data_IF_532437870881
#
_entry.id   IF_532437870881
#
_cell.length_a   1.000
_cell.length_b   1.000
_cell.length_c   1.000
_cell.angle_alpha   90.00
_cell.angle_beta   90.00
_cell.angle_gamma   90.00
#
_symmetry.space_group_name_H-M   'P 1'
#
loop_
_entity.id
_entity.type
_entity.pdbx_description
1 polymer ?
#
# COMPACT_ATOMS: atom_id res chain seq x y z
N UNK A 1 16.39 28.13 60.08
CA UNK A 1 17.40 27.63 59.60
C UNK A 1 17.42 28.71 58.41
N UNK A 2 18.30 29.96 58.03
CA UNK A 2 18.66 30.50 56.89
C UNK A 2 19.69 30.18 55.97
N UNK A 3 19.12 29.59 54.85
CA UNK A 3 20.05 29.03 53.74
C UNK A 3 21.10 29.83 53.50
N UNK A 4 22.45 29.57 53.43
CA UNK A 4 23.64 30.49 53.09
C UNK A 4 23.46 30.96 51.47
N UNK A 5 23.74 31.96 50.72
CA UNK A 5 24.25 32.54 49.70
C UNK A 5 24.26 31.63 48.68
N UNK A 6 25.35 30.61 48.89
CA UNK A 6 25.98 29.62 48.19
C UNK A 6 24.56 28.16 47.74
N UNK A 7 24.37 27.90 48.79
CA UNK A 7 23.43 26.85 48.69
C UNK A 7 22.15 27.59 47.75
N UNK A 8 21.02 28.62 47.92
CA UNK A 8 20.81 29.65 47.15
C UNK A 8 20.90 29.19 45.97
N UNK A 9 22.33 29.61 45.04
CA UNK A 9 22.84 29.43 44.04
C UNK A 9 23.08 28.16 43.79
N UNK A 10 23.12 27.08 44.09
CA UNK A 10 23.12 25.45 44.04
C UNK A 10 22.06 25.02 43.75
N UNK A 11 20.94 25.63 44.68
CA UNK A 11 19.70 24.99 44.38
C UNK A 11 19.13 26.21 42.71
N UNK A 12 19.03 26.85 42.80
CA UNK A 12 18.76 27.89 41.06
C UNK A 12 19.71 27.15 40.01
N UNK A 13 21.01 26.37 40.29
CA UNK A 13 21.42 25.71 38.90
C UNK A 13 20.71 24.30 38.76
N UNK A 14 20.66 24.08 40.14
CA UNK A 14 19.46 22.62 39.98
C UNK A 14 18.59 22.56 39.38
N UNK A 15 17.36 23.93 39.99
CA UNK A 15 16.38 23.88 39.32
C UNK A 15 16.62 24.26 38.04
N UNK A 16 17.42 25.19 37.39
CA UNK A 16 17.80 25.42 36.26
C UNK A 16 17.62 23.79 35.37
N UNK A 17 18.78 23.37 35.89
CA UNK A 17 18.63 22.29 34.85
C UNK A 17 17.96 21.15 34.71
N UNK A 18 17.30 21.20 35.47
CA UNK A 18 16.26 20.25 35.85
C UNK A 18 14.90 20.84 34.78
N UNK A 19 14.73 22.20 34.56
CA UNK A 19 14.16 23.28 33.84
C UNK A 19 14.48 22.90 32.06
N UNK A 20 15.89 22.64 32.42
CA UNK A 20 16.60 22.54 30.99
C UNK A 20 16.64 20.80 30.89
N UNK A 21 15.81 19.79 31.04
CA UNK A 21 15.24 18.97 30.66
C UNK A 21 15.50 18.99 29.40
N UNK A 22 16.61 18.18 28.65
CA UNK A 22 16.64 18.10 26.86
C UNK A 22 15.62 17.65 26.50
N UNK A 23 14.61 18.10 26.24
CA UNK A 23 13.66 17.81 25.94
C UNK A 23 14.08 16.42 23.78
N UNK A 24 14.89 15.61 24.63
CA UNK A 24 14.78 14.87 23.15
C UNK A 24 13.63 14.05 22.93
N UNK A 25 12.63 15.08 21.87
CA UNK A 25 11.67 14.70 20.78
C UNK A 25 12.64 12.87 20.61
N UNK A 26 11.92 12.12 20.79
CA UNK A 26 12.70 10.62 20.09
C UNK A 26 11.84 11.24 18.74
N UNK A 27 12.88 11.10 17.84
CA UNK A 27 12.39 11.13 16.65
C UNK A 27 12.35 9.94 15.53
N UNK A 28 11.04 9.76 15.82
CA UNK A 28 10.21 8.83 15.40
C UNK A 28 10.28 8.65 13.88
N UNK A 29 10.95 7.29 13.51
CA UNK A 29 11.01 7.25 12.25
C UNK A 29 9.80 5.88 11.91
N UNK A 30 9.33 6.15 10.72
CA UNK A 30 7.92 5.67 9.97
C UNK A 30 8.19 5.50 8.58
N UNK A 31 6.93 4.45 8.06
CA UNK A 31 6.54 4.62 7.12
C UNK A 31 5.50 5.36 7.01
N UNK A 32 5.31 6.19 5.52
CA UNK A 32 4.37 6.87 5.11
C UNK A 32 3.75 6.26 4.08
N UNK A 33 2.22 6.33 3.46
CA UNK A 33 1.81 6.47 1.87
C UNK A 33 1.25 8.07 1.95
N UNK A 34 2.10 8.93 0.86
CA UNK A 34 2.16 10.32 -0.07
C UNK A 34 1.18 9.85 -1.33
N UNK A 35 -0.48 10.59 -1.15
CA UNK A 35 -0.63 10.37 -2.05
C UNK A 35 -1.20 11.72 -3.14
N UNK A 36 -0.91 11.92 -4.51
CA UNK A 36 -1.21 13.02 -5.21
C UNK A 36 -2.47 12.59 -5.95
N UNK A 37 -2.79 14.30 -6.25
CA UNK A 37 -3.83 14.01 -7.85
C UNK A 37 -3.65 13.35 -8.47
N UNK A 38 -4.67 12.53 -9.24
CA UNK A 38 -4.19 11.40 -10.48
C UNK A 38 -3.72 12.39 -11.84
N UNK A 39 -2.63 12.29 -12.33
CA UNK A 39 -2.42 13.46 -13.23
C UNK A 39 -2.70 12.33 -14.51
N UNK A 40 -4.44 12.60 -15.11
CA UNK A 40 -4.74 12.42 -16.15
C UNK A 40 -4.01 12.20 -17.37
N UNK A 41 -3.64 10.82 -17.83
CA UNK A 41 -3.16 11.30 -19.14
C UNK A 41 -3.97 10.93 -19.81
N UNK A 42 -4.37 11.78 -20.82
CA UNK A 42 -5.65 11.76 -21.90
C UNK A 42 -4.34 12.33 -22.85
N UNK A 43 -4.27 10.87 -23.60
CA UNK A 43 -3.45 10.92 -24.97
C UNK A 43 -4.39 10.48 -25.62
N UNK A 44 -5.26 11.59 -26.75
CA UNK A 44 -5.60 11.99 -27.83
C UNK A 44 -6.90 11.00 -28.09
N UNK A 45 -8.26 11.06 -27.99
CA UNK A 45 -8.91 10.67 -28.55
C UNK A 45 -9.19 10.11 -30.27
N UNK A 46 -9.05 9.14 -30.65
CA UNK A 46 -9.67 8.79 -32.12
C UNK A 46 -10.32 7.53 -31.83
N UNK A 47 -11.33 8.00 -32.52
CA UNK A 47 -12.61 6.88 -32.51
C UNK A 47 -13.32 6.00 -31.02
N UNK A 48 -14.57 7.09 -30.56
CA UNK A 48 -15.39 6.15 -29.81
C UNK A 48 -15.79 4.91 -29.13
N UNK A 49 -13.82 4.44 -28.46
CA UNK A 49 -14.44 3.70 -27.25
C UNK A 49 -12.89 4.48 -26.13
N UNK A 50 -13.76 4.61 -25.32
CA UNK A 50 -13.02 5.15 -23.86
C UNK A 50 -12.23 3.99 -23.29
N UNK A 51 -11.05 3.65 -24.13
CA UNK A 51 -9.75 3.00 -23.41
C UNK A 51 -9.55 3.93 -22.78
N UNK A 52 -8.53 3.52 -21.28
CA UNK A 52 -7.64 4.29 -20.80
C UNK A 52 -6.56 3.82 -21.19
N UNK A 53 -5.60 4.09 -21.96
CA UNK A 53 -4.27 3.48 -22.03
C UNK A 53 -3.42 3.59 -21.15
N UNK A 54 -3.49 2.25 -21.45
CA UNK A 54 -2.06 2.18 -20.54
C UNK A 54 -0.96 2.79 -20.59
N UNK A 55 -0.23 3.04 -19.53
CA UNK A 55 0.73 4.01 -19.47
C UNK A 55 2.23 3.06 -20.29
N UNK A 56 2.71 4.03 -20.83
CA UNK A 56 4.47 3.77 -21.31
C UNK A 56 4.93 3.33 -20.09
N UNK A 57 6.33 2.67 -19.94
CA UNK A 57 7.25 2.36 -19.16
C UNK A 57 7.65 3.95 -19.05
N UNK A 58 7.79 4.83 -20.24
CA UNK A 58 8.66 6.05 -20.01
C UNK A 58 7.74 7.32 -18.95
N UNK A 59 6.75 6.94 -19.53
CA UNK A 59 5.50 7.67 -18.10
C UNK A 59 5.12 7.27 -16.83
N UNK A 60 5.85 6.32 -16.61
CA UNK A 60 5.81 5.08 -15.48
C UNK A 60 7.26 5.81 -14.62
N UNK A 61 8.34 6.03 -15.62
CA UNK A 61 9.71 6.40 -14.97
C UNK A 61 9.02 7.98 -14.91
N UNK A 62 8.60 8.63 -15.76
CA UNK A 62 8.61 10.33 -15.47
C UNK A 62 7.93 10.73 -14.06
N UNK A 63 6.76 9.49 -13.85
CA UNK A 63 6.08 10.13 -12.71
C UNK A 63 6.92 9.50 -11.07
N UNK A 64 7.54 8.07 -11.59
CA UNK A 64 8.81 7.99 -10.02
C UNK A 64 9.95 9.29 -10.17
N UNK A 65 10.16 9.87 -10.93
CA UNK A 65 11.30 10.99 -11.00
C UNK A 65 10.50 12.00 -10.11
N UNK A 66 9.43 12.27 -10.62
CA UNK A 66 8.57 13.33 -10.36
C UNK A 66 8.17 13.12 -8.84
N UNK A 67 8.32 12.07 -7.91
CA UNK A 67 8.19 11.57 -6.78
C UNK A 67 9.63 12.15 -6.14
N UNK A 68 10.95 12.00 -6.86
CA UNK A 68 12.12 11.38 -6.18
C UNK A 68 12.06 13.02 -6.02
N UNK A 69 11.80 14.30 -7.20
CA UNK A 69 12.08 15.27 -6.77
C UNK A 69 11.31 16.00 -5.94
N UNK A 70 9.97 16.00 -5.81
CA UNK A 70 8.96 16.17 -4.92
C UNK A 70 9.85 15.91 -3.45
N UNK A 71 9.70 14.58 -3.28
CA UNK A 71 10.34 14.18 -1.70
C UNK A 71 11.94 15.25 -1.33
N UNK A 72 12.65 14.72 -2.87
CA UNK A 72 14.25 15.42 -2.55
C UNK A 72 13.92 17.62 -2.20
N UNK A 73 12.89 17.93 -2.38
CA UNK A 73 12.90 19.34 -2.43
C UNK A 73 12.39 19.52 -0.84
N UNK A 74 11.97 18.27 -0.01
CA UNK A 74 12.23 18.31 1.32
C UNK A 74 13.34 17.58 2.27
N UNK A 75 14.05 16.83 1.78
CA UNK A 75 14.91 15.89 2.11
C UNK A 75 16.82 16.71 2.04
N UNK A 76 16.58 17.85 1.17
CA UNK A 76 17.78 18.29 0.82
C UNK A 76 18.49 17.74 -0.52
N UNK A 77 18.38 16.63 -0.52
CA UNK A 77 18.91 16.01 -1.96
C UNK A 77 17.49 15.08 -2.45
N UNK A 78 18.05 14.43 -4.05
CA UNK A 78 17.52 13.84 -4.53
C UNK A 78 17.68 11.79 -4.27
N UNK A 79 18.96 11.99 -3.96
CA UNK A 79 19.58 10.68 -3.50
C UNK A 79 19.10 10.37 -1.98
N UNK A 80 18.87 11.36 -1.63
CA UNK A 80 18.03 10.86 0.32
C UNK A 80 16.79 9.90 -0.32
N UNK A 81 15.80 10.86 -1.24
CA UNK A 81 14.94 10.77 -1.64
C UNK A 81 14.56 9.63 -2.30
N UNK A 82 15.41 8.93 -2.92
CA UNK A 82 15.61 7.79 -3.92
C UNK A 82 15.51 6.29 -1.90
N UNK A 83 16.62 6.74 -1.01
CA UNK A 83 17.12 6.33 -0.16
C UNK A 83 15.81 5.76 1.09
N UNK A 84 15.24 7.25 0.89
CA UNK A 84 13.62 7.54 1.90
C UNK A 84 12.56 6.38 1.22
N UNK A 85 12.11 6.34 0.06
CA UNK A 85 11.06 6.19 -0.85
C UNK A 85 11.19 4.68 -1.16
N UNK A 86 10.69 3.85 -0.44
CA UNK A 86 10.33 2.32 -0.68
C UNK A 86 9.71 1.75 -1.86
N UNK A 87 8.70 2.74 -2.38
CA UNK A 87 7.39 2.38 -3.19
C UNK A 87 6.98 3.69 -4.04
N UNK A 88 6.69 3.68 -5.52
CA UNK A 88 6.28 4.56 -6.26
C UNK A 88 5.32 3.76 -6.95
N UNK A 89 4.37 4.17 -6.53
CA UNK A 89 2.89 3.86 -7.44
C UNK A 89 2.43 5.09 -8.30
N UNK A 90 2.50 4.22 -9.62
CA UNK A 90 2.70 5.52 -10.67
C UNK A 90 1.90 4.87 -11.94
N UNK A 91 1.24 3.82 -11.78
CA UNK A 91 -0.31 2.99 -12.58
C UNK A 91 -1.61 3.88 -12.46
N UNK A 92 -2.19 2.99 -11.08
CA UNK A 92 -3.93 3.74 -11.10
C UNK A 92 -3.60 4.62 -10.12
N UNK A 93 -3.05 4.40 -9.40
CA UNK A 93 -2.68 5.66 -7.85
C UNK A 93 -1.62 6.59 -8.59
N UNK A 94 -1.65 7.86 -7.64
CA UNK A 94 -0.34 8.79 -8.13
C UNK A 94 0.22 8.87 -6.28
N UNK A 95 1.33 8.55 -6.46
CA UNK A 95 1.40 8.55 -4.66
C UNK A 95 3.01 7.77 -4.75
N UNK A 96 3.83 7.50 -3.43
CA UNK A 96 4.49 6.97 -2.96
C UNK A 96 4.82 6.66 -1.45
N UNK A 97 5.41 5.58 -1.01
CA UNK A 97 5.52 5.17 0.38
C UNK A 97 7.03 5.23 0.62
N UNK A 98 7.37 5.99 1.82
CA UNK A 98 8.67 6.70 2.36
C UNK A 98 8.72 6.25 3.46
N UNK A 99 10.15 6.20 3.84
CA UNK A 99 10.46 6.20 5.77
C UNK A 99 10.71 7.20 5.68
N UNK A 100 10.45 8.05 6.84
CA UNK A 100 10.33 9.47 7.24
C UNK A 100 10.69 9.62 8.70
N UNK A 101 10.84 10.60 9.36
CA UNK A 101 10.74 11.11 11.04
C UNK A 101 9.37 11.84 10.53
N UNK A 102 8.42 11.62 12.04
CA UNK A 102 7.31 12.38 12.20
C UNK A 102 7.21 13.55 11.85
N UNK A 103 8.33 14.47 12.19
CA UNK A 103 8.29 16.01 11.78
C UNK A 103 8.05 16.42 10.23
N UNK A 104 9.04 15.75 9.17
CA UNK A 104 9.47 15.73 7.59
C UNK A 104 8.10 15.35 7.20
N UNK A 105 7.29 13.90 7.56
CA UNK A 105 5.95 14.01 7.16
C UNK A 105 4.80 14.55 7.57
N UNK A 106 4.66 15.15 8.48
CA UNK A 106 3.80 16.54 9.17
C UNK A 106 4.39 17.61 8.40
N UNK A 107 5.45 17.75 8.00
CA UNK A 107 5.37 19.14 6.64
C UNK A 107 5.48 18.80 6.00
N UNK A 108 5.61 17.99 5.32
CA UNK A 108 5.22 17.10 3.82
C UNK A 108 3.26 16.89 3.45
N UNK A 109 2.94 16.65 4.28
CA UNK A 109 1.61 16.62 4.78
C UNK A 109 0.57 18.09 4.31
N UNK A 110 1.32 19.42 4.90
CA UNK A 110 0.40 20.52 4.65
C UNK A 110 1.23 21.10 3.21
N UNK A 111 1.56 20.20 2.27
CA UNK A 111 2.24 20.73 1.20
C UNK A 111 0.79 20.35 0.36
N UNK A 112 0.53 21.98 -0.64
CA UNK A 112 -1.02 22.14 -1.55
C UNK A 112 -1.08 20.71 -2.51
N UNK A 113 0.10 20.11 -3.27
CA UNK A 113 -0.36 19.29 -4.17
C UNK A 113 -0.55 17.99 -3.75
N UNK A 114 -0.68 17.41 -1.82
CA UNK A 114 -0.72 16.49 -1.09
C UNK A 114 -1.96 16.15 -0.99
N UNK A 115 -2.48 14.69 -1.57
CA UNK A 115 -3.90 14.96 -1.11
C UNK A 115 -4.40 14.30 0.33
N UNK A 116 -3.12 13.24 0.67
CA UNK A 116 -3.79 12.33 1.89
C UNK A 116 -2.52 11.99 2.31
N UNK A 117 -2.09 12.20 3.51
CA UNK A 117 -1.16 11.16 4.26
C UNK A 117 -1.66 9.76 4.75
N UNK A 118 -0.78 8.56 4.69
CA UNK A 118 -1.06 7.57 6.22
C UNK A 118 -0.12 7.18 6.39
N UNK A 119 -0.03 6.81 7.39
CA UNK A 119 1.20 6.38 8.21
C UNK A 119 0.40 4.60 7.75
N UNK A 120 1.81 3.94 7.69
CA UNK A 120 1.66 2.35 7.30
C UNK A 120 1.68 1.97 8.80
N UNK A 121 0.16 1.10 8.87
CA UNK A 121 0.06 0.65 10.24
C UNK A 121 0.10 -1.19 9.74
N UNK A 122 0.30 -2.16 10.42
CA UNK A 122 0.16 -3.44 10.12
C UNK A 122 -1.03 -4.43 10.78
N UNK A 123 -1.57 -4.62 9.84
CA UNK A 123 -2.89 -5.51 9.71
C UNK A 123 -2.67 -6.50 9.87
N UNK A 124 -3.90 -7.17 11.18
CA UNK A 124 -3.89 -8.43 11.55
C UNK A 124 -4.55 -9.28 10.91
N UNK A 125 -4.97 -10.66 10.78
CA UNK A 125 -5.43 -11.18 10.50
C UNK A 125 -6.51 -11.59 10.84
N UNK A 126 -7.69 -11.50 10.29
CA UNK A 126 -9.15 -11.59 10.80
C UNK A 126 -9.55 -12.82 11.16
N UNK A 127 -9.31 -13.51 10.38
CA UNK A 127 -10.16 -15.05 9.93
C UNK A 127 -9.10 -15.96 9.05
N UNK A 128 -9.45 -17.20 9.50
CA UNK A 128 -8.45 -18.15 8.74
C UNK A 128 -9.56 -19.75 8.13
N UNK A 129 -10.48 -19.41 8.46
CA UNK A 129 -11.40 -20.75 8.20
C UNK A 129 -12.94 -19.95 7.78
N UNK A 130 -12.68 -18.74 6.61
CA UNK A 130 -14.15 -18.34 6.77
C UNK A 130 -14.85 -19.02 5.54
N UNK A 131 -14.66 -19.94 5.01
CA UNK A 131 -15.20 -20.88 4.30
C UNK A 131 -15.90 -22.28 5.25
N UNK A 132 -15.23 -23.02 6.03
CA UNK A 132 -15.74 -23.65 7.23
C UNK A 132 -17.00 -22.74 8.09
N UNK A 133 -16.56 -21.80 8.62
CA UNK A 133 -17.71 -20.54 9.28
C UNK A 133 -19.24 -20.41 8.40
N UNK A 134 -19.05 -20.40 7.06
CA UNK A 134 -19.88 -20.35 6.05
C UNK A 134 -20.39 -21.25 5.36
N UNK A 135 -20.05 -22.51 6.34
CA UNK A 135 -21.26 -23.55 5.89
C UNK A 135 -20.67 -24.21 4.31
N UNK A 136 -19.26 -23.59 3.46
CA UNK A 136 -19.47 -23.54 1.99
C UNK A 136 -18.56 -25.15 1.99
N UNK A 137 -17.94 -25.26 2.60
CA UNK A 137 -17.18 -26.67 3.03
C UNK A 137 -17.46 -27.42 4.47
N UNK A 138 -17.39 -28.34 4.68
CA UNK A 138 -17.26 -29.41 6.07
C UNK A 138 -15.74 -30.32 5.29
N UNK A 139 -14.59 -30.04 6.72
CA UNK A 139 -13.62 -30.97 6.45
C UNK A 139 -12.91 -31.21 4.83
N UNK A 140 -12.50 -29.51 4.24
CA UNK A 140 -12.68 -30.02 2.97
C UNK A 140 -13.47 -30.59 1.83
N UNK A 141 -14.85 -30.87 2.77
CA UNK A 141 -15.76 -31.54 1.44
C UNK A 141 -16.97 -30.80 1.12
N UNK A 142 -17.19 -30.53 -0.51
CA UNK A 142 -17.98 -29.77 -0.24
C UNK A 142 -19.27 -30.34 -1.16
N UNK A 143 -20.66 -29.99 0.25
CA UNK A 143 -22.04 -30.91 -0.18
C UNK A 143 -22.11 -30.67 -1.43
N UNK A 144 -22.97 -31.20 -2.13
CA UNK A 144 -23.89 -31.13 -3.01
C UNK A 144 -24.41 -29.94 -3.21
N UNK A 145 -25.47 -30.19 -1.75
CA UNK A 145 -26.43 -28.48 -2.05
C UNK A 145 -25.52 -27.47 -1.74
N UNK A 146 -24.24 -26.96 -1.90
CA UNK A 146 -23.38 -26.25 -1.43
C UNK A 146 -23.33 -25.19 -2.45
N UNK A 147 -23.39 -23.27 -1.93
CA UNK A 147 -23.35 -22.46 -3.12
C UNK A 147 -22.44 -22.51 -4.11
N UNK A 148 -21.28 -23.15 -3.46
CA UNK A 148 -20.24 -23.14 -4.85
C UNK A 148 -20.62 -24.10 -6.14
N UNK A 149 -21.34 -25.29 -5.89
CA UNK A 149 -21.55 -26.18 -6.69
C UNK A 149 -23.03 -25.55 -7.46
N UNK A 150 -23.86 -24.99 -6.83
CA UNK A 150 -25.02 -24.09 -7.37
C UNK A 150 -24.31 -22.83 -8.64
N UNK A 151 -23.56 -22.32 -7.72
CA UNK A 151 -22.61 -21.17 -8.68
C UNK A 151 -22.11 -21.67 -9.70
N UNK A 152 -21.70 -22.80 -10.15
CA UNK A 152 -20.54 -23.63 -11.23
C UNK A 152 -19.03 -22.85 -10.43
N UNK A 153 -19.13 -22.90 -9.00
CA UNK A 153 -17.28 -22.84 -8.62
C UNK A 153 -17.34 -21.06 -9.09
N UNK A 154 -17.90 -20.38 -9.33
CA UNK A 154 -18.28 -18.97 -10.23
C UNK A 154 -17.03 -18.73 -11.30
N UNK A 155 -17.90 -19.95 -12.15
CA UNK A 155 -17.67 -20.06 -13.65
C UNK A 155 -18.12 -18.33 -14.16
N UNK A 156 -16.67 -18.01 -15.08
CA UNK A 156 -17.15 -17.10 -15.68
C UNK A 156 -16.31 -15.94 -14.92
N UNK A 157 -16.33 -15.75 -13.82
CA UNK A 157 -15.98 -14.85 -12.76
C UNK A 157 -14.29 -14.74 -12.11
N UNK A 158 -14.01 -13.72 -12.24
CA UNK A 158 -12.69 -13.50 -11.07
C UNK A 158 -12.64 -12.82 -9.64
N UNK A 159 -12.50 -13.51 -8.87
CA UNK A 159 -12.48 -12.93 -7.47
C UNK A 159 -10.93 -12.89 -7.21
N UNK A 160 -10.88 -11.35 -6.82
CA UNK A 160 -9.71 -11.12 -6.08
C UNK A 160 -9.05 -11.23 -4.59
N UNK A 161 -8.41 -11.63 -4.16
CA UNK A 161 -8.35 -11.40 -2.84
C UNK A 161 -7.04 -11.15 -1.67
N UNK A 162 -6.93 -10.48 -1.45
CA UNK A 162 -5.50 -9.71 -0.71
C UNK A 162 -5.36 -10.58 0.98
N UNK A 163 -4.62 -11.43 1.15
CA UNK A 163 -4.86 -12.00 2.06
C UNK A 163 -3.46 -12.39 2.32
N UNK A 164 -3.02 -13.00 3.32
CA UNK A 164 -1.15 -13.31 3.63
C UNK A 164 -0.50 -14.31 2.22
N UNK A 165 -1.17 -14.66 1.64
CA UNK A 165 -0.77 -15.44 0.33
C UNK A 165 -1.14 -16.67 0.89
N UNK A 166 -1.06 -18.10 -0.06
CA UNK A 166 -1.52 -19.28 -0.45
C UNK A 166 -0.14 -19.84 0.93
N UNK A 167 -0.11 -20.86 1.49
CA UNK A 167 0.72 -21.76 1.86
C UNK A 167 1.08 -23.21 1.52
N UNK A 168 1.98 -23.16 0.85
CA UNK A 168 1.94 -24.50 -0.11
C UNK A 168 3.06 -25.82 0.94
N UNK A 169 2.29 -25.97 1.68
CA UNK A 169 3.19 -27.89 2.47
C UNK A 169 2.00 -28.82 2.24
N UNK A 170 2.06 -29.70 1.15
CA UNK A 170 1.72 -30.92 0.88
C UNK A 170 0.15 -31.15 1.98
N UNK A 171 -0.78 -31.43 0.84
CA UNK A 171 -2.43 -32.25 0.99
C UNK A 171 -3.32 -31.52 0.40
N UNK A 172 -4.17 -31.75 0.28
CA UNK A 172 -4.74 -31.28 -1.56
C UNK A 172 -5.51 -30.27 -1.62
N UNK A 173 -4.71 -29.36 -1.93
CA UNK A 173 -5.82 -28.28 -2.35
C UNK A 173 -5.77 -28.11 -3.96
N UNK A 174 -5.11 -29.69 -4.72
CA UNK A 174 -4.96 -29.96 -6.22
C UNK A 174 -6.62 -30.41 -6.33
N UNK A 175 -7.49 -30.17 -5.30
CA UNK A 175 -9.29 -30.42 -5.80
C UNK A 175 -10.14 -29.40 -6.40
N UNK A 176 -9.19 -28.37 -6.54
CA UNK A 176 -9.92 -27.05 -7.51
C UNK A 176 -9.39 -26.63 -9.04
N UNK A 177 -9.82 -26.15 -9.56
CA UNK A 177 -9.22 -25.87 -11.02
C UNK A 177 -8.67 -24.86 -11.04
N UNK A 178 -8.52 -24.25 -10.32
CA UNK A 178 -7.88 -22.57 -10.23
C UNK A 178 -6.19 -23.22 -9.76
N UNK A 179 -6.01 -23.49 -10.88
CA UNK A 179 -4.18 -23.00 -10.72
C UNK A 179 -3.83 -22.00 -11.67
N UNK A 180 -3.30 -20.50 -10.83
CA UNK A 180 -2.57 -19.87 -11.52
C UNK A 180 -1.00 -19.85 -11.26
N UNK A 181 -0.41 -20.23 -12.63
CA UNK A 181 0.58 -20.14 -12.83
C UNK A 181 0.98 -18.60 -12.63
N UNK A 182 1.22 -18.48 -11.98
CA UNK A 182 2.04 -16.69 -12.21
C UNK A 182 3.59 -16.94 -12.06
N UNK A 183 4.01 -17.31 -13.63
CA UNK A 183 5.09 -16.39 -14.28
C UNK A 183 4.77 -15.90 -15.82
N UNK A 184 4.31 -14.39 -15.61
CA UNK A 184 4.13 -13.95 -16.85
C UNK A 184 3.69 -14.46 -18.00
N UNK A 185 2.14 -13.70 -18.68
CA UNK A 185 1.65 -13.34 -19.87
C UNK A 185 0.26 -13.01 -19.36
N UNK A 186 0.13 -11.30 -19.53
CA UNK A 186 -0.94 -11.11 -19.23
C UNK A 186 -1.71 -10.81 -21.02
N UNK A 187 -2.12 -11.66 -21.69
CA UNK A 187 -2.52 -11.35 -23.15
C UNK A 187 -3.93 -11.92 -22.89
N UNK A 188 -4.83 -11.61 -22.75
CA UNK A 188 -6.19 -11.62 -22.43
C UNK A 188 -6.78 -11.61 -24.67
N UNK A 189 -6.85 -12.39 -25.01
CA UNK A 189 -7.33 -12.54 -26.51
C UNK A 189 -9.01 -13.01 -26.30
N UNK A 190 -9.31 -12.15 -26.78
CA UNK A 190 -10.93 -12.33 -26.18
C UNK A 190 -11.47 -13.15 -28.04
N UNK A 191 -11.84 -14.31 -27.84
CA UNK A 191 -12.32 -15.09 -28.99
C UNK A 191 -14.03 -15.16 -28.48
N UNK A 192 -14.58 -14.68 -29.63
CA UNK A 192 -16.38 -14.27 -29.36
C UNK A 192 -16.80 -15.82 -29.74
N UNK A 193 -18.03 -16.26 -28.85
CA UNK A 193 -18.93 -16.69 -29.03
C UNK A 193 -19.53 -17.16 -30.43
N UNK A 194 -18.88 -18.38 -30.60
CA UNK A 194 -20.42 -19.38 -32.07
C UNK A 194 -21.36 -19.90 -31.50
N UNK A 195 -22.26 -19.78 -31.24
CA UNK A 195 -23.53 -20.84 -31.50
C UNK A 195 -23.94 -20.82 -32.71
N UNK A 196 -24.69 -21.70 -33.10
CA UNK A 196 -25.14 -22.16 -34.39
C UNK A 196 -24.52 -22.70 -35.55
N UNK A 197 -24.06 -23.54 -35.66
CA UNK A 197 -25.19 -23.96 -37.37
C UNK A 197 -24.74 -25.47 -37.66
N UNK A 198 -26.29 -26.49 -37.42
CA UNK A 198 -26.22 -27.64 -37.26
C UNK A 198 -25.68 -28.78 -36.30
#
# INVERSE_FOLDING_TARGET
MRLSGPALCLLSFLLISLLLSPTFAIERVSTYHFCFPHKRFIHSVFGSTLTWPEPSSDDLDQVTESHYEFLGSFLGSRDNAKEAIIYSYTRHINGFAATLQDHEAAQIANHPKVVSVFLNKGRKLHTTRSWHFLGLENDGIIPSNSIWKKARFGQDTIIGNLDTGEFYISFPFWSFPFSLNLSSQIYAKSTPSLDEYS
#
